data_IF_116280203451
#
_entry.id   IF_116280203451
#
_cell.length_a   1.000
_cell.length_b   1.000
_cell.length_c   1.000
_cell.angle_alpha   90.00
_cell.angle_beta   90.00
_cell.angle_gamma   90.00
#
_symmetry.space_group_name_H-M   'P 1'
#
loop_
_entity.id
_entity.type
_entity.pdbx_description
1 polymer ?
#
# COMPACT_ATOMS: atom_id res chain seq x y z
N UNK A 1 27.31 21.56 5.82
CA UNK A 1 26.32 21.20 6.27
C UNK A 1 24.84 21.59 5.74
N UNK A 2 24.44 21.01 4.85
CA UNK A 2 23.25 21.34 4.00
C UNK A 2 21.83 20.54 4.82
N UNK A 3 20.59 22.33 5.55
CA UNK A 3 19.61 21.64 5.71
C UNK A 3 18.62 20.98 5.55
N UNK A 4 19.40 19.31 6.57
CA UNK A 4 18.51 18.25 6.29
C UNK A 4 16.91 18.65 6.76
N UNK A 5 15.88 17.90 6.65
CA UNK A 5 14.47 18.22 7.30
C UNK A 5 14.56 17.79 8.74
N UNK A 6 13.88 19.07 9.72
CA UNK A 6 14.75 18.81 10.98
C UNK A 6 13.10 18.06 11.46
N UNK A 7 14.49 17.26 12.57
CA UNK A 7 13.46 16.07 13.14
C UNK A 7 12.20 16.30 13.72
N UNK A 8 12.06 17.47 14.17
CA UNK A 8 10.51 18.02 14.48
C UNK A 8 9.52 17.35 13.98
N UNK A 9 9.66 17.40 12.30
CA UNK A 9 8.78 16.90 11.41
C UNK A 9 8.39 15.30 11.62
N UNK A 10 9.25 14.39 12.25
CA UNK A 10 8.91 12.87 12.45
C UNK A 10 7.84 12.88 13.64
N UNK A 11 7.61 13.86 14.28
CA UNK A 11 6.96 13.36 15.46
C UNK A 11 5.75 14.71 15.32
N UNK A 12 5.22 15.63 14.27
CA UNK A 12 3.99 16.29 13.94
C UNK A 12 2.64 15.45 14.06
N UNK A 13 2.01 16.04 14.38
CA UNK A 13 0.49 15.23 14.57
C UNK A 13 -0.34 16.43 13.94
N UNK A 14 -0.66 15.03 12.97
CA UNK A 14 -2.45 16.06 12.12
C UNK A 14 -3.42 16.13 13.02
N UNK A 15 -4.45 16.93 12.72
CA UNK A 15 -5.96 16.66 12.90
C UNK A 15 -6.60 15.95 12.61
N UNK A 16 -7.57 15.26 13.31
CA UNK A 16 -8.42 14.09 13.58
C UNK A 16 -9.48 14.25 12.32
N UNK A 17 -10.18 15.27 11.80
CA UNK A 17 -11.03 15.54 10.70
C UNK A 17 -11.72 14.41 10.12
N UNK A 18 -12.34 13.98 11.19
CA UNK A 18 -13.46 12.39 10.84
C UNK A 18 -13.09 11.72 10.47
N UNK A 19 -11.10 11.50 10.57
CA UNK A 19 -10.28 10.15 10.05
C UNK A 19 -11.17 8.80 10.90
N UNK A 20 -12.25 8.55 11.82
CA UNK A 20 -12.91 7.59 12.58
C UNK A 20 -13.74 7.15 11.14
N UNK A 21 -14.61 7.40 10.57
CA UNK A 21 -15.27 7.20 9.28
C UNK A 21 -14.52 6.37 8.38
N UNK A 22 -13.45 7.00 7.85
CA UNK A 22 -12.27 6.29 7.05
C UNK A 22 -12.53 5.24 7.71
N UNK A 23 -11.39 5.05 9.19
CA UNK A 23 -11.25 4.22 9.79
C UNK A 23 -12.18 2.93 9.64
N UNK A 24 -13.52 3.25 10.25
CA UNK A 24 -14.23 2.31 10.61
C UNK A 24 -14.63 1.62 8.94
N UNK A 25 -14.30 2.31 8.06
CA UNK A 25 -15.21 1.85 6.85
C UNK A 25 -13.64 0.52 5.92
N UNK A 26 -12.68 1.15 6.30
CA UNK A 26 -11.55 0.22 5.87
C UNK A 26 -11.96 -1.25 7.00
N UNK A 27 -12.14 -1.16 8.12
CA UNK A 27 -11.83 -2.04 9.02
C UNK A 27 -13.32 -2.88 8.40
N UNK A 28 -14.24 -2.24 8.01
CA UNK A 28 -15.77 -2.94 7.55
C UNK A 28 -15.09 -3.92 5.89
N UNK A 29 -14.30 -3.09 5.36
CA UNK A 29 -14.12 -3.66 3.81
C UNK A 29 -12.51 -4.36 3.64
N UNK A 30 -12.35 -4.62 4.69
CA UNK A 30 -11.22 -5.76 5.28
C UNK A 30 -11.64 -6.93 5.93
N UNK A 31 -12.43 -6.27 6.85
CA UNK A 31 -12.86 -7.69 8.34
C UNK A 31 -14.22 -8.70 7.80
N UNK A 32 -14.88 -7.83 6.86
CA UNK A 32 -16.07 -8.49 6.13
C UNK A 32 -15.71 -9.90 5.06
N UNK A 33 -14.93 -9.48 4.50
CA UNK A 33 -14.34 -10.44 2.78
C UNK A 33 -13.45 -11.72 4.53
N UNK A 34 -12.40 -11.44 5.08
CA UNK A 34 -12.05 -11.57 5.95
C UNK A 34 -12.88 -13.05 7.03
N UNK A 35 -13.84 -12.68 7.75
CA UNK A 35 -14.44 -13.38 8.15
C UNK A 35 -15.34 -14.35 7.03
N UNK A 36 -16.06 -14.16 5.66
CA UNK A 36 -16.32 -15.00 5.14
C UNK A 36 -15.60 -15.70 4.68
N UNK A 37 -13.74 -15.50 4.20
CA UNK A 37 -13.04 -17.09 3.97
C UNK A 37 -13.03 -17.68 4.96
N UNK A 38 -13.24 -17.09 6.01
CA UNK A 38 -12.54 -17.95 7.00
C UNK A 38 -13.77 -18.61 7.68
N UNK A 39 -15.41 -18.52 7.13
CA UNK A 39 -16.17 -19.30 6.93
C UNK A 39 -15.96 -20.30 6.42
N UNK A 40 -16.00 -20.11 5.20
CA UNK A 40 -15.78 -20.53 4.38
C UNK A 40 -14.56 -21.92 4.02
N UNK A 41 -13.99 -21.96 5.27
CA UNK A 41 -12.49 -22.45 5.08
C UNK A 41 -11.17 -21.97 4.21
N UNK A 42 -11.76 -20.86 3.65
CA UNK A 42 -10.49 -20.12 2.45
C UNK A 42 -9.26 -19.40 3.00
N UNK A 43 -9.35 -19.83 4.41
CA UNK A 43 -8.50 -18.35 4.67
C UNK A 43 -6.75 -17.96 3.95
N UNK A 44 -6.46 -18.94 3.17
CA UNK A 44 -5.69 -18.57 2.38
C UNK A 44 -5.69 -17.79 1.24
N UNK A 45 -6.96 -17.20 1.20
CA UNK A 45 -7.47 -16.26 0.21
C UNK A 45 -7.29 -14.60 0.45
N UNK A 46 -7.08 -14.94 2.00
CA UNK A 46 -7.38 -13.86 2.91
C UNK A 46 -6.48 -12.51 2.27
N UNK A 47 -5.13 -12.45 1.66
CA UNK A 47 -4.29 -11.86 1.20
C UNK A 47 -4.86 -10.92 -0.44
N UNK A 48 -5.07 -11.96 -0.79
CA UNK A 48 -5.57 -11.33 -1.85
C UNK A 48 -7.19 -10.28 -1.63
N UNK A 49 -7.94 -11.14 -0.79
CA UNK A 49 -9.30 -10.22 -0.05
C UNK A 49 -8.70 -8.86 0.52
N UNK A 50 -7.32 -8.81 1.07
CA UNK A 50 -6.96 -7.68 1.76
C UNK A 50 -6.83 -6.41 0.68
N UNK A 51 -5.80 -7.05 -0.59
CA UNK A 51 -5.80 -6.62 -1.42
C UNK A 51 -6.51 -5.51 -2.61
N UNK A 52 -8.05 -6.28 -2.52
CA UNK A 52 -9.29 -6.07 -3.06
C UNK A 52 -9.61 -4.84 -2.14
N UNK A 53 -9.71 -5.11 -0.68
CA UNK A 53 -10.26 -4.40 0.29
C UNK A 53 -9.55 -2.94 0.32
N UNK A 54 -8.54 -3.20 0.11
CA UNK A 54 -7.15 -1.64 -0.11
C UNK A 54 -7.99 -0.10 -1.28
N UNK A 55 -9.11 -0.40 -1.84
CA UNK A 55 -9.83 -0.08 -2.65
C UNK A 55 -10.58 1.23 -1.78
N UNK A 56 -10.93 0.42 -0.66
CA UNK A 56 -11.52 1.66 0.53
C UNK A 56 -10.40 2.33 0.57
N UNK A 57 -8.97 2.76 0.93
CA UNK A 57 -8.61 3.50 1.43
C UNK A 57 -8.33 4.77 0.28
N UNK A 58 -8.90 4.61 -1.10
CA UNK A 58 -8.36 5.75 -1.80
C UNK A 58 -9.98 7.17 -1.63
N UNK A 59 -9.84 8.27 -1.99
CA UNK A 59 -10.90 9.20 -2.36
C UNK A 59 -11.48 9.62 -0.74
N UNK A 60 -10.46 9.18 0.04
CA UNK A 60 -11.33 9.77 1.38
C UNK A 60 -12.51 10.74 1.99
N UNK A 61 -11.75 11.94 0.98
CA UNK A 61 -12.38 13.50 1.44
C UNK A 61 -13.79 13.70 0.28
N UNK A 62 -13.70 12.80 -0.90
CA UNK A 62 -14.94 13.46 -1.83
C UNK A 62 -16.27 12.64 -1.42
N UNK A 63 -17.45 12.94 -1.51
CA UNK A 63 -18.89 12.81 -2.00
C UNK A 63 -18.71 11.39 -2.31
N UNK A 64 -19.99 10.33 -2.00
CA UNK A 64 -19.94 9.25 -2.39
C UNK A 64 -20.22 8.44 -3.62
N UNK A 65 -20.13 9.59 -4.49
CA UNK A 65 -20.46 8.98 -6.15
C UNK A 65 -19.19 9.20 -6.37
N UNK A 66 -18.24 10.31 -6.52
CA UNK A 66 -17.48 10.64 -6.89
C UNK A 66 -16.17 9.79 -6.29
N UNK A 67 -16.15 9.35 -5.21
CA UNK A 67 -15.37 8.36 -4.60
C UNK A 67 -15.42 7.01 -5.12
N UNK A 68 -17.03 6.72 -5.49
CA UNK A 68 -17.29 5.50 -6.10
C UNK A 68 -16.67 5.50 -8.34
N UNK A 69 -16.41 6.57 -8.55
CA UNK A 69 -16.05 6.60 -9.70
C UNK A 69 -14.88 6.50 -9.74
N UNK A 70 -13.96 7.38 -9.04
CA UNK A 70 -12.35 7.49 -8.24
C UNK A 70 -11.84 5.63 -8.02
N UNK A 71 -12.78 4.92 -7.19
CA UNK A 71 -12.45 3.79 -6.37
C UNK A 71 -12.58 3.05 -7.72
N UNK A 72 -13.66 3.08 -8.96
CA UNK A 72 -13.63 2.26 -9.87
C UNK A 72 -12.14 2.26 -10.78
N UNK A 73 -11.42 2.80 -11.03
CA UNK A 73 -10.11 2.80 -11.18
C UNK A 73 -9.07 2.68 -10.63
N UNK A 74 -9.23 2.44 -9.15
CA UNK A 74 -8.31 1.86 -8.54
C UNK A 74 -8.37 0.47 -8.36
N UNK A 75 -9.82 0.25 -7.93
CA UNK A 75 -10.25 -1.32 -8.19
C UNK A 75 -9.62 -1.63 -9.50
N UNK A 76 -9.87 -1.58 -10.38
CA UNK A 76 -9.28 -2.15 -12.13
C UNK A 76 -7.32 -1.74 -11.93
N UNK A 77 -6.94 -0.94 -10.92
CA UNK A 77 -5.60 -1.29 -10.65
C UNK A 77 -5.22 -2.25 -9.92
N UNK A 78 -5.81 -2.32 -9.07
CA UNK A 78 -5.63 -3.15 -7.63
C UNK A 78 -6.16 -4.34 -7.91
N UNK A 79 -6.75 -4.69 -8.54
CA UNK A 79 -7.00 -6.38 -9.77
C UNK A 79 -6.26 -6.43 -10.50
N UNK A 80 -6.39 -5.67 -11.38
CA UNK A 80 -4.92 -6.18 -12.52
C UNK A 80 -3.43 -6.24 -11.86
N UNK A 81 -3.01 -5.45 -11.01
CA UNK A 81 -1.76 -5.71 -9.87
C UNK A 81 -2.11 -7.29 -9.25
N UNK A 82 -2.63 -7.65 -8.58
CA UNK A 82 -3.07 -9.31 -7.86
C UNK A 82 -3.17 -10.13 -9.77
N UNK A 83 -3.60 -9.60 -10.71
CA UNK A 83 -3.91 -10.73 -11.69
C UNK A 83 -2.04 -10.79 -12.42
N UNK A 84 -1.67 -10.07 -12.42
CA UNK A 84 -0.73 -9.68 -13.19
C UNK A 84 0.59 -10.25 -12.09
N UNK A 85 0.54 -10.14 -10.74
CA UNK A 85 1.15 -10.91 -10.16
C UNK A 85 0.88 -12.70 -10.15
N UNK A 86 0.00 -13.01 -10.09
CA UNK A 86 -0.65 -14.73 -10.19
C UNK A 86 -0.01 -14.73 -11.49
N UNK A 87 -0.19 -13.88 -12.39
CA UNK A 87 0.60 -14.65 -14.01
C UNK A 87 1.85 -14.92 -13.87
N UNK A 88 2.55 -13.83 -13.00
CA UNK A 88 4.30 -14.01 -12.81
C UNK A 88 4.01 -15.37 -11.79
N UNK A 89 3.21 -16.21 -10.42
CA UNK A 89 3.87 -16.84 -9.83
C UNK A 89 3.61 -18.00 -10.52
N UNK A 90 3.04 -18.20 -12.18
CA UNK A 90 2.67 -19.47 -12.39
C UNK A 90 4.29 -19.96 -13.22
N UNK A 91 4.65 -19.01 -13.07
CA UNK A 91 6.15 -19.67 -13.92
C UNK A 91 7.58 -19.87 -12.70
N UNK A 92 8.34 -20.77 -13.08
CA UNK A 92 9.55 -20.96 -12.48
C UNK A 92 10.12 -19.83 -12.55
N UNK A 93 10.36 -18.80 -12.77
CA UNK A 93 11.40 -17.30 -13.29
C UNK A 93 10.80 -16.68 -12.42
N UNK A 94 9.68 -16.69 -11.67
CA UNK A 94 9.10 -15.86 -10.87
C UNK A 94 9.85 -14.53 -10.37
N UNK A 95 10.75 -15.16 -9.42
CA UNK A 95 11.89 -14.27 -8.76
C UNK A 95 12.67 -13.44 -9.85
N UNK A 96 12.65 -13.48 -11.13
CA UNK A 96 13.02 -12.37 -11.90
C UNK A 96 12.14 -11.67 -12.51
N UNK A 97 10.72 -12.45 -12.91
CA UNK A 97 9.89 -12.01 -13.99
C UNK A 97 9.05 -10.32 -13.21
N UNK A 98 9.01 -11.11 -11.92
CA UNK A 98 8.72 -9.72 -10.98
C UNK A 98 9.26 -8.54 -10.89
N UNK A 99 10.72 -8.19 -11.53
CA UNK A 99 11.35 -7.33 -11.44
C UNK A 99 10.99 -6.47 -12.36
N UNK A 100 11.11 -6.79 -13.66
CA UNK A 100 10.86 -5.57 -14.46
C UNK A 100 9.21 -5.92 -14.63
N UNK A 101 7.94 -6.65 -14.39
CA UNK A 101 6.68 -6.63 -14.29
C UNK A 101 6.00 -5.52 -12.94
N UNK A 102 7.14 -5.90 -12.22
CA UNK A 102 6.58 -4.26 -11.29
C UNK A 102 7.24 -2.94 -10.97
N UNK A 103 8.55 -3.10 -12.15
CA UNK A 103 8.89 -1.65 -12.52
C UNK A 103 7.65 -0.98 -13.54
N UNK A 104 7.73 -1.73 -14.55
CA UNK A 104 7.12 -1.27 -15.51
C UNK A 104 5.43 -0.93 -15.16
N UNK A 105 4.85 -1.77 -14.06
CA UNK A 105 3.65 -1.68 -13.80
C UNK A 105 3.55 -0.10 -12.48
N UNK A 106 4.40 -0.23 -11.81
CA UNK A 106 4.68 0.90 -10.78
C UNK A 106 4.52 2.55 -11.58
N UNK A 107 5.27 2.53 -12.91
CA UNK A 107 5.33 3.59 -13.68
C UNK A 107 3.80 3.76 -14.46
N UNK A 108 3.21 2.66 -14.56
CA UNK A 108 2.01 2.73 -15.47
C UNK A 108 0.78 3.70 -14.34
N UNK A 109 0.92 2.45 -12.65
CA UNK A 109 0.14 3.53 -12.02
C UNK A 109 0.38 4.24 -11.60
N UNK A 110 1.50 5.21 -11.24
CA UNK A 110 2.08 6.32 -10.79
C UNK A 110 1.57 7.03 -11.99
N UNK A 111 1.32 7.08 -13.16
CA UNK A 111 0.99 7.71 -14.29
C UNK A 111 -0.42 7.91 -14.10
N UNK A 112 -0.76 6.90 -14.05
CA UNK A 112 -2.56 6.75 -14.05
C UNK A 112 -2.86 7.51 -12.56
N UNK A 113 -2.50 7.52 -11.31
CA UNK A 113 -2.36 7.99 -10.07
C UNK A 113 -2.51 9.85 -10.16
N UNK A 114 -1.34 10.22 -11.03
CA UNK A 114 -1.49 11.64 -11.82
C UNK A 114 -2.73 12.14 -12.49
N UNK A 115 -2.89 11.50 -13.64
CA UNK A 115 -3.81 11.75 -14.75
C UNK A 115 -5.00 11.39 -13.93
N UNK A 116 -5.43 10.82 -12.98
CA UNK A 116 -6.91 10.90 -12.39
C UNK A 116 -6.95 11.46 -10.79
N UNK A 117 -5.68 12.03 -10.65
CA UNK A 117 -5.70 12.37 -9.16
C UNK A 117 -6.28 11.52 -7.80
N UNK A 118 -5.70 10.03 -8.22
CA UNK A 118 -6.00 9.49 -7.09
C UNK A 118 -4.70 9.85 -6.50
N UNK A 119 -5.80 9.70 -4.82
CA UNK A 119 -5.23 10.13 -3.67
C UNK A 119 -5.38 8.74 -2.37
N UNK A 120 -3.91 8.18 -1.66
CA UNK A 120 -2.97 8.52 -1.68
C UNK A 120 -2.47 8.54 -2.94
N UNK A 121 -1.38 9.32 -3.52
CA UNK A 121 -0.55 9.12 -4.56
C UNK A 121 0.40 8.24 -4.76
N UNK A 122 1.00 7.64 -6.11
CA UNK A 122 2.05 6.43 -5.44
C UNK A 122 1.29 5.44 -6.48
N UNK A 123 2.60 4.36 -6.87
CA UNK A 123 2.03 2.75 -6.90
C UNK A 123 2.30 2.07 -5.74
N UNK A 124 2.23 1.97 -4.45
CA UNK A 124 2.20 2.02 -3.17
C UNK A 124 1.05 0.44 -3.09
N UNK A 125 0.31 0.43 -2.69
CA UNK A 125 -0.41 -0.42 -2.45
C UNK A 125 -0.43 -1.44 -3.79
N UNK A 126 -1.14 -0.95 -5.17
CA UNK A 126 -0.59 -2.14 -6.46
C UNK A 126 1.01 -2.37 -6.47
N UNK A 127 1.66 -2.18 -6.13
CA UNK A 127 2.98 -2.84 -6.23
C UNK A 127 3.59 -3.69 -4.77
N UNK A 128 2.95 -3.34 -3.86
CA UNK A 128 2.60 -4.40 -2.73
C UNK A 128 1.60 -5.85 -3.09
N UNK A 129 0.41 -5.17 -3.93
CA UNK A 129 -0.49 -6.47 -4.11
C UNK A 129 0.19 -7.27 -5.90
N UNK A 130 0.83 -6.57 -6.17
CA UNK A 130 1.57 -7.60 -7.60
C UNK A 130 2.66 -8.44 -7.11
N UNK A 131 3.15 -7.79 -5.93
CA UNK A 131 4.58 -8.43 -5.99
C UNK A 131 4.40 -9.73 -5.21
N UNK A 132 4.00 -9.62 -3.77
CA UNK A 132 3.18 -10.37 -2.70
C UNK A 132 2.17 -11.68 -3.33
N UNK A 133 1.41 -11.03 -4.19
CA UNK A 133 0.92 -12.01 -5.03
C UNK A 133 1.91 -13.14 -6.04
N UNK A 134 2.86 -12.72 -6.89
CA UNK A 134 4.01 -12.78 -6.79
C UNK A 134 4.88 -14.02 -6.65
N UNK A 135 5.00 -13.82 -5.22
CA UNK A 135 6.09 -14.49 -4.14
C UNK A 135 5.30 -15.97 -3.98
N UNK A 136 4.22 -16.10 -4.48
CA UNK A 136 3.12 -17.07 -3.41
C UNK A 136 3.03 -18.14 -5.01
N UNK A 137 3.86 -19.39 -5.13
CA UNK A 137 3.95 -20.29 -6.22
C UNK A 137 2.38 -20.98 -6.03
N UNK A 138 1.87 -21.06 -7.33
CA UNK A 138 0.32 -21.80 -7.70
C UNK A 138 0.29 -21.96 -9.09
N UNK A 139 -1.04 -22.68 -8.94
CA UNK A 139 -1.16 -23.05 -10.69
C UNK A 139 -2.54 -22.04 -11.08
N UNK A 140 -2.58 -22.16 -12.39
CA UNK A 140 -3.63 -21.43 -13.17
C UNK A 140 -5.16 -21.09 -12.19
N UNK A 141 -5.17 -22.48 -11.56
CA UNK A 141 -6.77 -22.20 -10.55
C UNK A 141 -5.95 -21.37 -9.54
N UNK A 142 -5.08 -21.55 -8.93
CA UNK A 142 -4.95 -20.22 -7.65
C UNK A 142 -4.93 -18.85 -8.29
N UNK A 143 -4.41 -18.79 -9.71
CA UNK A 143 -4.14 -17.32 -9.78
C UNK A 143 -5.58 -16.90 -10.00
N UNK A 144 -6.20 -17.97 -10.89
CA UNK A 144 -7.89 -17.21 -11.23
C UNK A 144 -8.69 -17.13 -9.58
N UNK A 145 -8.35 -18.09 -8.66
CA UNK A 145 -9.48 -17.97 -7.26
C UNK A 145 -8.01 -16.48 -6.47
N UNK A 146 -7.04 -15.76 -7.13
CA UNK A 146 -6.32 -14.53 -6.62
C UNK A 146 -7.16 -13.28 -6.87
N UNK A 147 -7.35 -14.00 -8.45
CA UNK A 147 -8.20 -12.65 -9.22
C UNK A 147 -9.79 -12.51 -8.81
N UNK A 148 -10.35 -13.54 -8.62
CA UNK A 148 -11.66 -13.77 -8.47
C UNK A 148 -11.59 -13.20 -6.79
N UNK A 149 -11.31 -13.96 -6.05
CA UNK A 149 -10.86 -12.59 -4.67
C UNK A 149 -10.86 -11.42 -4.37
N UNK A 150 -9.78 -10.92 -4.88
CA UNK A 150 -9.46 -9.79 -4.99
C UNK A 150 -10.79 -8.70 -5.79
N UNK A 151 -10.83 -9.49 -7.43
CA UNK A 151 -12.13 -8.58 -7.44
C UNK A 151 -13.42 -8.58 -7.08
N UNK A 152 -14.09 -9.76 -5.55
CA UNK A 152 -14.95 -9.61 -4.94
C UNK A 152 -14.63 -8.70 -3.79
N UNK A 153 -13.60 -8.78 -3.45
CA UNK A 153 -13.30 -7.86 -2.43
C UNK A 153 -13.16 -6.26 -2.86
N UNK A 154 -12.43 -6.26 -3.76
CA UNK A 154 -12.75 -4.56 -4.39
C UNK A 154 -14.43 -4.48 -4.29
N UNK A 155 -15.27 -4.98 -5.48
CA UNK A 155 -16.44 -4.63 -5.52
C UNK A 155 -17.21 -4.64 -3.88
N UNK A 156 -16.78 -5.46 -2.94
CA UNK A 156 -17.53 -5.31 -1.70
C UNK A 156 -17.20 -3.62 -1.23
N UNK A 157 -15.67 -3.26 -1.56
CA UNK A 157 -15.24 -2.17 -0.67
C UNK A 157 -15.92 -0.93 -0.92
N UNK A 158 -16.43 -1.13 -2.37
CA UNK A 158 -17.00 0.16 -3.50
C UNK A 158 -18.44 -0.10 -3.00
N UNK A 159 -18.95 -1.11 -3.00
CA UNK A 159 -20.25 -1.15 -1.88
C UNK A 159 -20.70 -0.25 -0.76
N UNK A 160 -19.47 -0.51 0.08
CA UNK A 160 -19.28 -0.18 0.81
C UNK A 160 -19.34 1.33 1.01
N UNK A 161 -18.05 1.50 0.00
CA UNK A 161 -17.97 2.91 -0.30
C UNK A 161 -19.79 3.81 -0.84
N UNK A 162 -20.54 3.16 -1.41
CA UNK A 162 -21.70 4.18 -1.70
C UNK A 162 -22.80 3.82 -0.92
N UNK A 163 -22.47 2.83 0.15
CA UNK A 163 -23.93 2.59 0.88
C UNK A 163 -24.58 3.70 1.66
N UNK A 164 -23.59 5.03 1.89
CA UNK A 164 -24.17 5.60 2.83
C UNK A 164 -25.56 6.67 1.56
N UNK A 165 -25.28 6.23 0.66
CA UNK A 165 -26.40 6.63 -0.06
C UNK A 165 -27.64 6.03 -0.40
N UNK A 166 -27.66 4.75 0.51
CA UNK A 166 -29.07 4.49 1.20
C UNK A 166 -30.13 5.01 1.83
N UNK A 167 -29.56 6.15 2.66
CA UNK A 167 -30.33 7.35 3.11
C UNK A 167 -30.87 8.09 2.43
N UNK A 168 -32.36 8.76 1.99
CA UNK A 168 -32.68 9.72 1.49
C UNK A 168 -32.00 11.16 1.74
N UNK A 169 -31.79 11.30 2.90
CA UNK A 169 -30.83 12.51 3.68
C UNK A 169 -29.79 12.57 3.25
N UNK A 170 -28.92 11.75 3.20
CA UNK A 170 -27.71 11.71 2.05
C UNK A 170 -27.45 11.95 0.92
N UNK A 171 -28.89 11.29 0.22
CA UNK A 171 -28.78 11.34 -1.58
C UNK A 171 -29.15 13.61 -1.79
N UNK A 172 -29.90 13.77 -0.42
CA UNK A 172 -30.20 15.17 -0.68
C UNK A 172 -29.01 16.37 -0.73
N UNK A 173 -28.11 15.59 0.62
CA UNK A 173 -26.89 16.15 0.61
C UNK A 173 -25.89 16.10 -0.15
N UNK A 174 -25.43 15.33 -1.07
CA UNK A 174 -24.74 14.64 -1.81
C UNK A 174 -25.11 15.74 -3.58
N UNK A 175 -26.07 15.68 -3.51
CA UNK A 175 -26.55 15.95 -4.93
C UNK A 175 -26.22 17.49 -4.96
N UNK A 176 -26.61 18.26 -3.41
CA UNK A 176 -26.06 19.92 -3.14
C UNK A 176 -24.34 20.01 -3.26
N UNK A 177 -23.48 19.05 -2.83
CA UNK A 177 -22.23 18.84 -2.95
C UNK A 177 -21.47 18.53 -4.02
N UNK A 178 -22.29 17.82 -5.36
CA UNK A 178 -22.36 17.70 -6.41
C UNK A 178 -22.50 19.10 -6.83
N UNK A 179 -23.33 19.79 -7.00
CA UNK A 179 -23.55 21.00 -7.82
C UNK A 179 -22.53 22.28 -7.52
N UNK A 180 -21.92 21.90 -6.10
CA UNK A 180 -20.96 23.11 -5.70
C UNK A 180 -19.51 22.56 -5.60
N UNK A 181 -19.45 21.14 -6.42
CA UNK A 181 -18.42 21.10 -6.47
C UNK A 181 -17.61 21.45 -7.71
N UNK A 182 -15.71 22.01 -7.00
CA UNK A 182 -15.14 21.70 -8.59
C UNK A 182 -14.73 21.10 -9.24
N UNK A 183 -14.57 21.09 -10.54
CA UNK A 183 -13.42 20.15 -11.30
C UNK A 183 -12.78 19.19 -10.43
N UNK A 184 -12.45 18.11 -10.80
CA UNK A 184 -11.10 17.34 -10.12
C UNK A 184 -9.56 17.99 -11.34
N UNK A 185 -9.12 18.62 -10.83
CA UNK A 185 -8.06 19.16 -11.06
C UNK A 185 -7.28 18.01 -11.34
N UNK A 186 -6.64 17.52 -12.34
CA UNK A 186 -5.83 16.19 -12.13
C UNK A 186 -4.32 16.97 -11.90
N UNK A 187 -3.61 15.62 -11.65
CA UNK A 187 -2.19 16.24 -11.43
C UNK A 187 -1.53 16.18 -12.74
N UNK A 188 -0.60 17.16 -13.29
CA UNK A 188 0.03 17.17 -14.27
C UNK A 188 0.83 15.77 -14.01
N UNK A 189 0.51 15.26 -15.80
CA UNK A 189 1.26 13.55 -15.70
C UNK A 189 2.68 14.35 -16.00
N UNK A 190 3.72 13.72 -15.41
CA UNK A 190 4.99 13.80 -15.52
C UNK A 190 5.75 12.50 -15.58
N UNK A 191 5.35 11.82 -17.07
CA UNK A 191 5.61 10.24 -17.17
C UNK A 191 7.32 10.39 -16.69
N UNK A 192 8.03 11.39 -16.87
CA UNK A 192 9.51 11.58 -16.40
C UNK A 192 9.62 11.02 -14.65
N UNK A 193 8.98 11.01 -14.36
CA UNK A 193 8.78 10.87 -12.73
C UNK A 193 8.38 9.74 -12.31
N UNK A 194 6.92 9.17 -13.09
CA UNK A 194 6.82 7.83 -12.94
C UNK A 194 7.61 6.53 -13.68
N UNK A 195 7.83 7.03 -14.73
CA UNK A 195 9.02 5.89 -15.01
C UNK A 195 10.34 6.16 -13.81
N UNK A 196 10.74 6.84 -13.46
CA UNK A 196 12.17 6.77 -12.89
C UNK A 196 11.50 6.17 -11.59
N UNK A 197 10.17 6.56 -10.85
CA UNK A 197 9.91 5.74 -10.11
C UNK A 197 9.60 4.11 -9.97
N UNK A 198 9.11 3.92 -11.24
CA UNK A 198 9.22 2.69 -11.45
C UNK A 198 10.85 2.09 -11.67
N UNK A 199 11.55 2.15 -12.22
CA UNK A 199 12.97 2.09 -12.17
C UNK A 199 13.48 1.86 -11.37
N UNK A 200 13.41 2.68 -10.20
CA UNK A 200 13.96 2.96 -8.63
C UNK A 200 13.11 1.82 -7.65
N UNK A 201 11.67 1.44 -8.31
CA UNK A 201 11.54 0.13 -7.60
C UNK A 201 11.85 -0.99 -8.04
N UNK A 202 12.01 -1.19 -9.24
CA UNK A 202 12.85 -2.39 -9.84
C UNK A 202 14.31 -2.73 -9.67
N UNK A 203 15.03 -1.47 -9.26
CA UNK A 203 16.68 -1.66 -8.48
C UNK A 203 16.44 -1.72 -7.07
N UNK A 204 15.65 -1.57 -6.24
CA UNK A 204 15.09 -2.25 -5.34
C UNK A 204 14.90 -3.66 -4.83
N UNK A 205 14.38 -3.96 -6.13
CA UNK A 205 13.88 -5.59 -5.72
C UNK A 205 15.34 -6.08 -5.95
N UNK A 206 15.93 -5.61 -7.26
CA UNK A 206 17.18 -6.29 -8.06
C UNK A 206 18.15 -6.63 -7.17
N UNK A 207 18.56 -6.08 -6.20
CA UNK A 207 19.20 -5.95 -4.79
C UNK A 207 19.36 -7.17 -3.87
N UNK A 208 18.46 -7.33 -3.51
CA UNK A 208 17.49 -8.60 -2.67
C UNK A 208 17.85 -9.77 -3.66
N UNK A 209 16.99 -9.97 -4.65
CA UNK A 209 17.16 -11.02 -5.38
C UNK A 209 18.64 -11.43 -5.94
N UNK A 210 19.84 -10.23 -6.14
CA UNK A 210 21.00 -10.89 -6.51
C UNK A 210 21.67 -11.89 -5.45
N UNK A 211 21.18 -11.39 -4.25
CA UNK A 211 22.02 -11.61 -2.73
C UNK A 211 20.91 -12.76 -1.99
N UNK A 212 20.10 -13.16 -3.25
CA UNK A 212 19.22 -14.25 -2.70
C UNK A 212 18.73 -14.16 -0.68
N UNK A 213 18.06 -13.30 -0.95
CA UNK A 213 17.32 -13.06 0.48
C UNK A 213 15.91 -13.42 0.32
N UNK A 214 15.31 -13.79 1.08
CA UNK A 214 13.84 -14.45 1.05
C UNK A 214 12.68 -13.85 0.73
N UNK A 215 12.87 -12.13 0.72
CA UNK A 215 11.90 -11.43 0.53
C UNK A 215 12.13 -10.57 -0.01
N UNK A 216 12.44 -10.88 -1.39
CA UNK A 216 13.14 -9.11 -2.09
C UNK A 216 11.74 -8.39 -1.90
N UNK A 217 10.85 -8.66 -2.18
CA UNK A 217 9.36 -7.76 -2.71
C UNK A 217 9.25 -6.59 -1.49
N UNK A 218 9.70 -6.80 -0.22
CA UNK A 218 9.84 -5.84 0.50
C UNK A 218 10.46 -4.67 0.27
N UNK A 219 11.82 -4.47 -0.31
CA UNK A 219 12.33 -3.73 -1.01
C UNK A 219 11.77 -2.69 -1.79
N UNK A 220 10.90 -3.59 -2.88
CA UNK A 220 10.05 -2.76 -3.84
C UNK A 220 8.97 -2.19 -3.42
N UNK A 221 8.24 -2.48 -2.17
CA UNK A 221 7.35 -2.12 -1.62
C UNK A 221 7.84 -1.04 -1.05
N UNK A 222 9.05 -1.10 0.00
CA UNK A 222 9.47 0.04 0.56
C UNK A 222 10.42 1.32 0.14
N UNK A 223 11.00 0.98 -1.09
CA UNK A 223 10.68 1.76 -2.17
C UNK A 223 9.31 2.89 -3.05
N UNK A 224 8.52 1.93 -3.48
CA UNK A 224 7.50 2.75 -3.59
C UNK A 224 6.74 3.48 -2.40
N UNK A 225 6.84 3.33 -1.44
CA UNK A 225 6.31 3.55 -0.16
C UNK A 225 6.66 5.03 0.18
N UNK A 226 7.94 5.15 -0.22
CA UNK A 226 9.28 6.68 -0.05
C UNK A 226 8.90 7.38 -0.87
N UNK A 227 8.93 6.80 -2.11
CA UNK A 227 8.52 7.39 -3.30
C UNK A 227 6.80 8.05 -3.66
N UNK A 228 5.90 7.83 -2.82
CA UNK A 228 4.49 7.98 -2.96
C UNK A 228 4.36 9.52 -2.12
N UNK A 229 5.12 10.67 -2.45
CA UNK A 229 5.28 11.83 -1.95
C UNK A 229 6.17 12.99 -3.24
N UNK A 230 5.80 14.08 -3.00
CA UNK A 230 5.70 15.25 -4.41
C UNK A 230 7.09 15.50 -3.81
N UNK A 231 8.31 15.00 -4.39
CA UNK A 231 9.88 15.77 -4.60
C UNK A 231 10.81 15.44 -3.19
N UNK A 232 12.17 15.30 -3.67
CA UNK A 232 12.95 14.40 -2.75
C UNK A 232 13.08 14.90 -1.63
N UNK A 233 12.54 15.89 -0.72
CA UNK A 233 12.61 16.69 0.54
C UNK A 233 11.62 15.65 1.08
N UNK A 234 10.26 15.25 0.47
CA UNK A 234 9.32 14.58 1.23
C UNK A 234 9.83 13.26 1.29
N UNK A 235 10.29 13.21 0.07
CA UNK A 235 10.64 11.24 0.17
C UNK A 235 11.80 11.07 1.18
N UNK A 236 12.87 11.98 1.10
CA UNK A 236 13.55 11.54 2.87
C UNK A 236 12.64 11.47 3.98
N UNK A 237 11.78 12.30 4.11
CA UNK A 237 10.87 12.12 5.27
C UNK A 237 10.30 11.03 5.20
N UNK A 238 9.71 10.48 4.12
CA UNK A 238 9.38 9.59 3.84
C UNK A 238 9.80 8.42 4.42
N UNK A 239 11.05 8.23 3.50
CA UNK A 239 11.88 6.76 3.87
C UNK A 239 12.41 7.09 5.56
N UNK A 240 13.11 8.19 6.36
CA UNK A 240 13.08 8.30 7.89
C UNK A 240 11.51 7.71 8.38
N UNK A 241 10.41 7.67 8.39
CA UNK A 241 9.28 7.20 8.48
C UNK A 241 9.18 6.24 8.64
N UNK A 242 9.49 5.58 7.18
CA UNK A 242 9.55 4.05 6.73
C UNK A 242 10.55 3.47 7.28
N UNK A 243 11.63 3.77 7.60
CA UNK A 243 12.57 2.93 8.91
C UNK A 243 11.99 2.75 9.98
N UNK A 244 11.71 4.07 10.51
CA UNK A 244 11.44 4.01 11.96
C UNK A 244 10.13 3.20 12.55
N UNK A 245 9.23 3.92 11.43
CA UNK A 245 7.89 2.78 11.83
C UNK A 245 7.84 0.96 11.72
N UNK A 246 8.60 1.02 10.57
CA UNK A 246 8.74 -0.30 10.60
C UNK A 246 9.89 -1.22 11.41
N UNK A 247 10.83 -0.44 11.96
CA UNK A 247 11.50 -1.38 13.21
C UNK A 247 10.41 -1.09 14.64
N UNK A 248 9.70 -0.14 14.45
CA UNK A 248 8.56 -0.17 15.87
C UNK A 248 7.63 -1.42 15.33
N UNK A 249 6.79 -1.19 14.36
CA UNK A 249 5.44 -2.15 13.93
C UNK A 249 6.46 -3.68 14.10
N UNK A 250 7.53 -3.94 13.87
CA UNK A 250 8.11 -5.18 14.17
C UNK A 250 7.89 -5.39 15.30
N UNK A 251 8.36 -4.80 16.04
CA UNK A 251 8.12 -5.00 17.55
C UNK A 251 6.63 -5.41 17.74
N UNK A 252 5.51 -4.39 17.62
CA UNK A 252 4.53 -4.97 17.90
C UNK A 252 3.76 -6.66 17.00
N UNK A 253 4.58 -6.46 15.71
CA UNK A 253 4.65 -7.95 15.31
C UNK A 253 4.87 -9.13 16.12
N UNK A 254 5.35 -8.75 16.32
CA UNK A 254 6.56 -9.99 17.43
C UNK A 254 5.79 -10.37 18.66
N UNK A 255 5.01 -9.31 19.35
CA UNK A 255 4.33 -9.22 20.41
C UNK A 255 2.80 -9.99 19.84
N UNK A 256 2.10 -9.84 18.88
CA UNK A 256 1.14 -10.60 19.07
C UNK A 256 1.22 -11.54 18.51
N UNK A 257 2.53 -12.07 17.20
CA UNK A 257 2.45 -13.64 17.40
C UNK A 257 3.15 -14.27 18.05
N UNK A 258 3.49 -14.06 19.20
CA UNK A 258 4.09 -14.67 20.09
C UNK A 258 2.79 -14.80 21.09
N UNK A 259 1.68 -14.81 20.91
CA UNK A 259 0.83 -14.74 21.91
C UNK A 259 -0.26 -16.49 20.91
N UNK A 260 -0.13 -16.92 19.64
CA UNK A 260 -0.41 -17.93 19.41
C UNK A 260 -2.32 -17.63 18.96
N UNK A 261 -2.57 -16.48 18.36
CA UNK A 261 -4.02 -16.08 18.83
C UNK A 261 -5.09 -16.61 17.95
N UNK A 262 -6.19 -17.23 18.13
CA UNK A 262 -7.35 -18.36 17.64
C UNK A 262 -7.79 -17.27 16.21
N UNK A 263 -8.27 -17.78 15.23
CA UNK A 263 -8.13 -17.58 13.77
C UNK A 263 -8.73 -16.26 14.38
N UNK A 264 -10.22 -16.39 15.06
CA UNK A 264 -10.97 -14.64 14.92
C UNK A 264 -10.73 -13.79 15.64
N UNK A 265 -9.92 -14.02 16.80
CA UNK A 265 -8.89 -13.02 17.25
C UNK A 265 -7.97 -12.65 16.52
N UNK A 266 -7.02 -13.00 15.46
CA UNK A 266 -6.14 -12.70 14.28
C UNK A 266 -6.92 -11.59 13.22
N UNK A 267 -8.11 -12.25 12.85
CA UNK A 267 -8.90 -11.39 12.05
C UNK A 267 -9.44 -10.21 12.56
N UNK A 268 -9.37 -10.45 14.36
CA UNK A 268 -9.82 -9.39 15.05
C UNK A 268 -8.93 -7.97 15.16
N UNK A 269 -7.39 -8.74 15.65
CA UNK A 269 -6.30 -7.87 15.96
C UNK A 269 -6.26 -7.41 14.26
N UNK A 270 -5.85 -7.86 12.76
CA UNK A 270 -5.83 -7.23 11.51
C UNK A 270 -6.99 -6.19 11.64
N UNK A 271 -8.37 -6.32 11.85
CA UNK A 271 -9.30 -5.04 11.76
C UNK A 271 -9.02 -3.94 12.70
N UNK A 272 -8.55 -4.69 14.00
CA UNK A 272 -8.51 -2.99 14.52
C UNK A 272 -6.37 -2.35 14.39
N UNK A 273 -6.16 -2.91 13.97
CA UNK A 273 -4.37 -2.39 13.48
C UNK A 273 -4.83 -2.00 11.87
N UNK A 274 -5.66 -2.34 11.19
CA UNK A 274 -6.31 -1.70 9.79
C UNK A 274 -7.05 -0.16 10.37
N UNK A 275 -7.96 -0.37 11.28
CA UNK A 275 -8.47 0.58 11.90
C UNK A 275 -7.66 1.92 12.49
N UNK A 276 -6.36 1.45 13.14
CA UNK A 276 -5.47 2.27 13.87
C UNK A 276 -4.62 3.15 12.63
N UNK A 277 -4.20 2.33 11.47
CA UNK A 277 -3.31 2.94 10.78
C UNK A 277 -4.08 3.86 10.05
N UNK A 278 -5.12 3.20 9.81
CA UNK A 278 -6.15 4.22 8.65
C UNK A 278 -6.68 5.86 9.94
N UNK A 279 -6.37 5.88 10.82
CA UNK A 279 -6.55 7.12 12.05
C UNK A 279 -5.93 7.57 11.68
N UNK A 280 -4.32 7.31 11.33
CA UNK A 280 -2.98 7.62 11.83
C UNK A 280 -2.26 8.32 10.19
N UNK A 281 -2.55 7.58 8.98
CA UNK A 281 -1.80 7.46 7.98
C UNK A 281 -1.47 8.69 7.27
N UNK A 282 -2.99 10.24 7.62
CA UNK A 282 -2.84 11.09 7.36
C UNK A 282 -2.07 11.96 8.28
N UNK A 283 -2.20 11.66 9.32
CA UNK A 283 -1.69 12.07 10.60
C UNK A 283 -0.18 12.86 10.83
N UNK A 284 0.14 11.20 10.78
CA UNK A 284 1.62 11.36 10.92
C UNK A 284 1.67 9.66 10.48
N UNK A 285 2.66 9.49 9.51
CA UNK A 285 2.68 8.29 8.38
C UNK A 285 4.16 7.61 9.16
N UNK A 286 4.69 7.62 10.55
CA UNK A 286 6.15 7.60 10.72
C UNK A 286 4.94 6.38 11.65
N UNK A 287 3.64 6.86 12.57
CA UNK A 287 2.81 6.37 13.46
C UNK A 287 1.86 5.18 12.97
N UNK A 288 1.78 5.69 12.14
CA UNK A 288 0.93 4.92 10.98
C UNK A 288 1.27 3.05 10.38
N UNK A 289 2.50 3.54 10.34
CA UNK A 289 3.59 2.43 9.93
C UNK A 289 3.76 1.42 11.13
N UNK A 290 3.35 1.86 12.33
CA UNK A 290 3.67 1.21 13.44
C UNK A 290 2.44 0.19 13.38
N UNK A 291 1.25 0.50 12.96
CA UNK A 291 0.21 -0.22 12.92
C UNK A 291 0.19 -1.02 11.49
N UNK A 292 0.70 -0.60 10.44
CA UNK A 292 0.69 -0.71 9.41
C UNK A 292 1.80 -1.54 8.83
N UNK A 293 3.23 -1.94 9.48
CA UNK A 293 3.97 -3.34 9.34
C UNK A 293 3.32 -4.32 10.10
N UNK A 294 2.77 -4.26 11.40
CA UNK A 294 2.54 -5.63 12.41
C UNK A 294 1.07 -6.34 11.53
N UNK A 295 0.29 -5.17 10.84
CA UNK A 295 -1.15 -5.54 10.24
C UNK A 295 -0.14 -6.24 8.61
N UNK A 296 0.73 -5.85 8.26
CA UNK A 296 0.68 -7.06 6.96
C UNK A 296 1.52 -8.03 7.53
N UNK A 297 2.37 -7.92 8.60
CA UNK A 297 2.70 -9.40 8.89
C UNK A 297 1.76 -10.14 9.53
N UNK A 298 1.08 -9.97 10.33
CA UNK A 298 0.27 -10.41 10.57
C UNK A 298 -0.56 -11.31 9.78
N UNK A 299 -1.10 -10.84 8.63
CA UNK A 299 -2.11 -11.39 7.70
C UNK A 299 -1.16 -11.92 6.84
N UNK A 300 -0.09 -12.35 6.46
CA UNK A 300 1.00 -12.76 5.86
C UNK A 300 0.98 -14.36 6.35
N UNK A 301 1.32 -14.42 7.72
CA UNK A 301 1.24 -15.10 8.58
C UNK A 301 0.00 -15.98 8.64
N UNK A 302 -1.34 -15.16 9.25
CA UNK A 302 -2.56 -15.91 8.77
C UNK A 302 -2.81 -16.54 7.71
N UNK A 303 -2.41 -15.91 6.36
CA UNK A 303 -2.56 -16.45 5.10
C UNK A 303 -1.65 -17.88 4.94
N UNK A 304 -0.58 -17.77 5.61
CA UNK A 304 0.51 -19.02 5.48
C UNK A 304 1.14 -19.02 6.37
N UNK A 305 1.09 -19.63 7.36
CA UNK A 305 1.79 -19.83 8.66
C UNK A 305 3.25 -19.97 8.22
N UNK A 306 4.29 -19.14 9.27
CA UNK A 306 5.34 -19.29 8.72
C UNK A 306 6.13 -19.82 10.32
N UNK A 307 7.18 -20.96 10.18
CA UNK A 307 7.68 -21.61 10.89
C UNK A 307 8.76 -20.84 12.19
N UNK A 308 8.67 -19.65 11.68
CA UNK A 308 10.35 -19.31 12.79
C UNK A 308 9.74 -17.66 11.86
N UNK A 309 10.46 -16.48 13.55
CA UNK A 309 10.72 -15.23 12.91
C UNK A 309 11.71 -14.48 12.23
N UNK A 310 11.91 -15.31 11.54
CA UNK A 310 13.43 -14.65 10.40
C UNK A 310 12.21 -13.82 9.62
N UNK A 311 11.20 -13.81 9.27
CA UNK A 311 10.31 -13.03 8.60
C UNK A 311 10.56 -11.51 9.16
N UNK A 312 10.52 -11.10 10.28
CA UNK A 312 11.02 -10.11 11.26
C UNK A 312 11.54 -9.35 10.95
N UNK A 313 12.99 -10.45 11.04
CA UNK A 313 14.52 -9.61 10.62
C UNK A 313 14.42 -9.14 8.68
N UNK A 314 14.12 -10.25 8.34
CA UNK A 314 13.86 -9.94 7.00
C UNK A 314 13.01 -8.21 6.91
N UNK A 315 12.08 -8.14 7.34
CA UNK A 315 11.25 -6.88 6.83
C UNK A 315 11.63 -5.96 7.09
N UNK A 316 12.98 -5.87 8.17
CA UNK A 316 13.79 -4.26 8.60
C UNK A 316 14.55 -4.56 7.36
N UNK A 317 15.32 -5.35 7.02
CA UNK A 317 16.47 -5.35 6.51
C UNK A 317 15.84 -4.82 4.95
N UNK A 318 15.26 -5.54 4.04
CA UNK A 318 14.65 -5.10 2.97
C UNK A 318 13.77 -3.75 2.97
N UNK A 319 13.33 -3.44 3.92
CA UNK A 319 13.29 -2.36 4.00
C UNK A 319 14.19 -0.77 4.07
N UNK A 320 15.04 -1.69 4.73
CA UNK A 320 16.31 -0.67 4.73
C UNK A 320 16.91 -0.20 3.49
N UNK A 321 17.16 -1.18 2.47
CA UNK A 321 17.32 -1.84 0.73
C UNK A 321 16.76 -0.78 0.33
N UNK A 322 15.17 -1.02 0.10
CA UNK A 322 14.04 -0.52 -0.68
C UNK A 322 14.37 1.11 0.35
N UNK A 323 14.42 1.72 1.35
CA UNK A 323 14.85 3.23 1.35
C UNK A 323 15.97 3.66 1.17
N UNK A 324 17.12 2.67 1.40
CA UNK A 324 18.48 3.62 0.55
C UNK A 324 18.74 3.62 -0.75
N UNK A 325 17.55 2.68 -1.57
CA UNK A 325 17.40 3.20 -3.26
C UNK A 325 17.05 4.46 -3.22
N UNK A 326 15.82 4.70 -2.32
CA UNK A 326 15.33 6.35 -2.77
C UNK A 326 16.02 7.32 -2.15
N UNK A 327 16.68 7.07 -0.77
CA UNK A 327 17.91 8.21 -0.32
C UNK A 327 18.61 8.33 -1.14
N UNK A 328 19.36 7.52 -1.97
CA UNK A 328 20.51 7.28 -2.64
C UNK A 328 19.97 7.99 -4.06
N UNK A 329 18.95 8.03 -4.98
CA UNK A 329 18.08 8.74 -6.11
C UNK A 329 17.97 10.42 -5.72
N UNK A 330 16.85 10.18 -4.26
CA UNK A 330 17.26 12.39 -3.77
C UNK A 330 17.96 12.68 -3.84
N UNK A 331 19.62 11.93 -3.31
CA UNK A 331 20.61 13.00 -2.93
C UNK A 331 21.06 13.16 -4.46
N UNK A 332 21.52 11.88 -5.05
CA UNK A 332 21.97 12.07 -6.42
C UNK A 332 21.06 13.73 -7.26
N UNK A 333 19.84 13.65 -7.05
CA UNK A 333 18.72 14.58 -7.97
C UNK A 333 19.70 16.09 -7.31
N UNK A 334 19.98 15.97 -5.90
CA UNK A 334 20.01 17.73 -5.28
C UNK A 334 21.21 17.89 -5.79
N UNK A 335 22.10 16.50 -6.16
CA UNK A 335 24.05 16.73 -6.28
C UNK A 335 23.95 17.51 -7.75
N UNK A 336 23.01 17.32 -8.69
CA UNK A 336 22.67 17.47 -10.12
C UNK A 336 22.29 18.83 -10.44
N UNK A 337 20.98 19.96 -9.15
CA UNK A 337 20.25 20.84 -10.07
C UNK A 337 21.09 21.81 -8.76
N UNK A 338 22.10 21.88 -8.00
CA UNK A 338 22.66 22.75 -7.60
C UNK A 338 23.65 23.79 -8.88
N UNK A 339 23.43 25.20 -9.05
CA UNK A 339 23.86 26.24 -9.76
C UNK A 339 25.01 26.32 -9.50
N UNK A 340 26.13 26.04 -10.36
CA UNK A 340 27.78 26.37 -10.49
C UNK A 340 27.76 27.21 -9.18
N UNK A 341 28.78 26.86 -8.25
CA UNK A 341 29.51 28.13 -7.33
C UNK A 341 30.25 29.08 -8.13
N UNK A 342 29.56 30.37 -7.81
CA UNK A 342 30.19 31.53 -8.66
C UNK A 342 31.28 31.50 -7.50
N UNK A 343 32.56 31.77 -7.87
CA UNK A 343 33.70 32.09 -7.18
C UNK A 343 34.10 33.48 -7.81
#
# INVERSE_FOLDING_TARGET
MADLPHPRRLFELGPHNGAHRVAIRAGISVGVPLLILWGIGHVELALYSTFGAFVSFYARSHSHLIRARLQTGVAIGMVGAVSIGAAVSLSEHREWLVLPATAVYAAVITGAAQRFAWKPTGALFPVFALTATASIPGGMTDALLAAATAAASASFALLVGVAGLARPSTRAFERRARASASPIQPDRLRARDAIVGGILVGVAGLIPTTFGLDYPYWAMVAAAAALATSGPDEQLVRAGHRLTGTVAGVAVAWLIMAVDLPPLATIAAICVLQMCAELFVVRNYGLALVFVTPLALVMLDFAHPQPDLSLLWARVLETAIGVAVVIAAALLWRSTRRPPRSE
#
